data_IF_712778378668
#
_entry.id   IF_712778378668
#
_cell.length_a   1.000
_cell.length_b   1.000
_cell.length_c   1.000
_cell.angle_alpha   90.00
_cell.angle_beta   90.00
_cell.angle_gamma   90.00
#
_symmetry.space_group_name_H-M   'P 1'
#
loop_
_entity.id
_entity.type
_entity.pdbx_description
1 polymer ?
#
# COMPACT_ATOMS: atom_id res chain seq x y z
N UNK A 1 -69.64 -30.51 39.38
CA UNK A 1 -68.89 -30.94 38.64
C UNK A 1 -68.06 -29.31 38.63
N UNK A 2 -66.98 -29.42 39.23
CA UNK A 2 -65.84 -28.05 39.11
C UNK A 2 -65.27 -28.04 37.29
N UNK A 3 -65.67 -27.04 36.66
CA UNK A 3 -64.89 -26.74 35.33
C UNK A 3 -63.77 -26.47 35.25
N UNK A 4 -62.70 -27.13 35.53
CA UNK A 4 -60.99 -26.44 35.80
C UNK A 4 -60.86 -25.40 34.54
N UNK A 5 -61.02 -24.38 34.58
CA UNK A 5 -60.23 -23.15 33.78
C UNK A 5 -59.54 -23.24 33.10
N UNK A 6 -59.00 -24.06 32.08
CA UNK A 6 -57.53 -23.72 31.30
C UNK A 6 -56.81 -22.44 31.03
N UNK A 7 -55.93 -22.22 31.64
CA UNK A 7 -55.36 -21.15 31.34
C UNK A 7 -54.55 -21.08 30.29
N UNK A 8 -55.16 -19.96 29.50
CA UNK A 8 -54.57 -19.73 28.13
C UNK A 8 -52.94 -18.99 28.38
N UNK A 9 -52.51 -20.12 28.56
CA UNK A 9 -50.84 -19.27 28.32
C UNK A 9 -50.83 -18.63 27.00
N UNK A 10 -50.22 -17.22 27.46
CA UNK A 10 -50.29 -16.21 26.41
C UNK A 10 -48.84 -16.23 25.91
N UNK A 11 -49.08 -16.14 24.64
CA UNK A 11 -47.81 -16.19 23.49
C UNK A 11 -46.93 -14.88 23.64
N UNK A 12 -47.43 -13.68 24.42
CA UNK A 12 -47.44 -12.42 23.82
C UNK A 12 -45.92 -12.18 24.55
N UNK A 13 -45.25 -12.84 25.73
CA UNK A 13 -43.66 -12.29 26.08
C UNK A 13 -42.77 -13.09 25.24
N UNK A 14 -43.09 -14.25 24.19
CA UNK A 14 -42.02 -15.07 23.36
C UNK A 14 -42.04 -14.21 22.38
N UNK A 15 -43.42 -13.55 21.74
CA UNK A 15 -43.37 -12.71 20.80
C UNK A 15 -42.82 -11.34 20.97
N UNK A 16 -42.46 -10.97 22.37
CA UNK A 16 -41.67 -9.85 22.56
C UNK A 16 -39.98 -10.05 22.50
N UNK A 17 -39.77 -10.74 22.86
CA UNK A 17 -38.13 -11.63 23.76
C UNK A 17 -37.70 -11.96 21.76
N UNK A 18 -38.41 -12.66 21.11
CA UNK A 18 -37.83 -12.58 19.92
C UNK A 18 -37.35 -10.94 18.74
N UNK A 19 -38.58 -10.44 18.77
CA UNK A 19 -38.27 -9.55 18.45
C UNK A 19 -37.35 -8.19 18.45
N UNK A 20 -36.86 -8.53 20.12
CA UNK A 20 -35.93 -7.35 20.76
C UNK A 20 -34.73 -8.53 20.35
N UNK A 21 -34.30 -9.51 20.42
CA UNK A 21 -33.30 -10.72 19.69
C UNK A 21 -32.80 -10.02 18.45
N UNK A 22 -34.49 -10.00 17.20
CA UNK A 22 -33.48 -9.30 15.69
C UNK A 22 -33.33 -7.82 15.91
N UNK A 23 -33.82 -6.80 16.63
CA UNK A 23 -33.53 -5.69 16.70
C UNK A 23 -31.79 -5.67 17.08
N UNK A 24 -31.53 -6.40 18.49
CA UNK A 24 -30.30 -6.68 19.01
C UNK A 24 -28.97 -7.29 17.26
N UNK A 25 -29.69 -8.34 16.66
CA UNK A 25 -28.69 -8.96 15.64
C UNK A 25 -28.76 -7.77 14.87
N UNK A 26 -29.83 -7.15 14.16
CA UNK A 26 -29.75 -6.05 13.03
C UNK A 26 -28.49 -5.06 13.28
N UNK A 27 -28.51 -4.32 14.79
CA UNK A 27 -27.67 -3.37 14.99
C UNK A 27 -26.15 -3.73 14.58
N UNK A 28 -26.20 -5.09 15.12
CA UNK A 28 -24.60 -5.68 15.36
C UNK A 28 -24.31 -5.94 13.98
N UNK A 29 -24.84 -6.31 12.67
CA UNK A 29 -24.95 -6.82 11.68
C UNK A 29 -24.33 -5.62 10.83
N UNK A 30 -25.00 -4.51 11.29
CA UNK A 30 -24.50 -2.96 10.41
C UNK A 30 -23.16 -2.68 10.95
N UNK A 31 -23.15 -2.70 12.32
CA UNK A 31 -21.84 -2.47 12.64
C UNK A 31 -20.67 -3.65 12.19
N UNK A 32 -20.70 -4.52 12.18
CA UNK A 32 -19.59 -5.07 11.82
C UNK A 32 -19.45 -5.29 10.06
N UNK A 33 -20.76 -5.21 9.59
CA UNK A 33 -20.32 -4.41 8.25
C UNK A 33 -19.85 -2.64 8.02
N UNK A 34 -19.87 -2.32 8.80
CA UNK A 34 -18.83 -0.76 8.62
C UNK A 34 -17.44 -1.11 9.24
N UNK A 35 -17.18 -2.03 10.65
CA UNK A 35 -15.95 -2.23 10.55
C UNK A 35 -15.58 -3.05 10.08
N UNK A 36 -15.94 -4.34 8.96
CA UNK A 36 -15.42 -4.57 7.70
C UNK A 36 -14.74 -3.60 6.97
N UNK A 37 -15.93 -2.82 6.14
CA UNK A 37 -15.52 -1.75 4.94
C UNK A 37 -14.27 -1.09 5.49
N UNK A 38 -14.28 -0.69 6.70
CA UNK A 38 -13.01 0.23 7.42
C UNK A 38 -11.88 -0.28 7.43
N UNK A 39 -11.87 -1.62 8.20
CA UNK A 39 -10.73 -2.27 7.68
C UNK A 39 -10.22 -3.09 6.51
N UNK A 40 -10.99 -3.20 5.21
CA UNK A 40 -10.32 -3.36 3.86
C UNK A 40 -9.66 -1.80 3.45
N UNK A 41 -10.64 -0.89 3.77
CA UNK A 41 -9.96 0.70 3.74
C UNK A 41 -8.83 1.12 3.96
N UNK A 42 -8.46 0.58 5.46
CA UNK A 42 -6.99 0.26 6.20
C UNK A 42 -6.16 -0.55 5.19
N UNK A 43 -6.34 -1.57 5.28
CA UNK A 43 -5.28 -2.52 4.55
C UNK A 43 -4.73 -1.53 3.10
N UNK A 44 -5.93 -1.33 2.29
CA UNK A 44 -5.33 -0.63 0.90
C UNK A 44 -4.57 0.21 1.32
N UNK A 45 -5.02 1.32 2.09
CA UNK A 45 -4.43 2.55 2.84
C UNK A 45 -2.51 2.45 3.07
N UNK A 46 -3.24 1.10 3.71
CA UNK A 46 -1.52 0.85 3.91
C UNK A 46 -0.52 0.04 2.90
N UNK A 47 -1.31 -0.67 1.91
CA UNK A 47 -0.46 -1.27 1.12
C UNK A 47 -0.37 -0.25 0.28
N UNK A 48 -0.94 1.02 -0.51
CA UNK A 48 -0.69 2.10 -0.85
C UNK A 48 0.34 3.15 -0.25
N UNK A 49 0.11 3.21 1.08
CA UNK A 49 1.77 4.03 2.01
C UNK A 49 2.84 3.48 1.59
N UNK A 50 3.06 1.96 1.66
CA UNK A 50 3.95 1.08 1.60
C UNK A 50 4.43 1.26 0.11
N UNK A 51 3.90 1.02 -0.47
CA UNK A 51 4.15 0.86 -2.16
C UNK A 51 4.93 2.21 -2.59
N UNK A 52 4.45 3.81 -1.70
CA UNK A 52 5.01 4.71 -1.94
C UNK A 52 6.47 4.91 -1.41
N UNK A 53 5.86 4.29 0.41
CA UNK A 53 7.46 4.61 0.57
C UNK A 53 8.48 3.34 0.26
N UNK A 54 8.25 2.29 -0.46
CA UNK A 54 9.41 1.65 -1.16
C UNK A 54 10.00 2.21 -2.75
N UNK A 55 8.71 2.50 -3.32
CA UNK A 55 9.47 3.31 -4.99
C UNK A 55 10.24 5.06 -4.02
N UNK A 56 9.77 5.65 -3.10
CA UNK A 56 10.85 6.67 -2.56
C UNK A 56 12.07 6.15 -2.07
N UNK A 57 12.37 4.99 -1.25
CA UNK A 57 13.65 4.42 -1.38
C UNK A 57 14.26 3.85 -2.42
N UNK A 58 13.47 3.25 -3.07
CA UNK A 58 14.17 2.98 -5.06
C UNK A 58 14.91 3.84 -5.58
N UNK A 59 14.08 5.02 -5.29
CA UNK A 59 14.68 5.86 -6.43
C UNK A 59 15.96 6.84 -5.70
N UNK A 60 15.81 7.20 -4.29
CA UNK A 60 16.74 7.23 -3.24
C UNK A 60 17.98 6.26 -3.23
N UNK A 61 17.92 4.86 -2.99
CA UNK A 61 18.87 4.30 -3.86
C UNK A 61 19.89 4.64 -5.11
N UNK A 62 19.05 4.81 -6.25
CA UNK A 62 19.09 4.94 -7.64
C UNK A 62 19.90 6.34 -7.99
N UNK A 63 19.38 7.34 -7.03
CA UNK A 63 20.31 8.59 -6.81
C UNK A 63 21.61 8.85 -6.00
N UNK A 64 21.43 7.35 -5.09
CA UNK A 64 22.70 7.62 -4.68
C UNK A 64 24.31 7.04 -5.18
N UNK A 65 23.94 5.67 -5.94
CA UNK A 65 24.54 5.31 -6.75
C UNK A 65 24.67 6.12 -8.10
N UNK A 66 23.76 6.78 -8.93
CA UNK A 66 24.48 7.65 -9.97
C UNK A 66 25.00 9.05 -8.75
N UNK A 67 25.25 9.35 -7.68
CA UNK A 67 25.89 10.68 -7.40
C UNK A 67 27.14 9.30 -7.15
N UNK A 68 27.11 8.50 -6.91
CA UNK A 68 28.36 8.21 -6.81
C UNK A 68 29.10 7.51 -8.42
N UNK A 69 28.38 7.16 -9.21
CA UNK A 69 29.28 7.41 -10.70
C UNK A 69 29.84 8.57 -11.07
N UNK A 70 28.90 9.66 -10.77
CA UNK A 70 29.19 10.82 -11.50
C UNK A 70 30.27 11.34 -10.30
N UNK A 71 30.67 11.05 -9.32
CA UNK A 71 31.99 11.25 -8.70
C UNK A 71 33.02 10.16 -8.92
N UNK A 72 32.95 9.00 -9.85
CA UNK A 72 33.84 8.82 -9.86
C UNK A 72 34.62 8.72 -10.64
N UNK A 73 36.06 8.26 -10.75
CA UNK A 73 37.44 8.87 -11.68
C UNK A 73 37.33 8.53 -12.88
N UNK A 74 36.26 7.71 -13.23
CA UNK A 74 35.81 7.26 -14.41
C UNK A 74 34.44 8.11 -14.93
N UNK A 75 33.82 8.64 -14.97
CA UNK A 75 33.05 9.81 -15.15
C UNK A 75 33.89 10.71 -15.48
N UNK A 76 34.55 11.08 -14.64
CA UNK A 76 35.59 12.70 -14.84
C UNK A 76 36.53 12.43 -16.01
N UNK A 77 37.00 11.00 -16.04
CA UNK A 77 37.58 11.32 -17.35
C UNK A 77 37.01 11.02 -18.36
N UNK A 78 36.27 10.25 -18.57
CA UNK A 78 34.87 10.33 -19.78
C UNK A 78 34.35 11.74 -19.95
N UNK A 79 34.07 12.67 -19.20
CA UNK A 79 34.22 14.14 -19.10
C UNK A 79 35.24 15.23 -19.72
N UNK A 80 36.48 14.16 -19.40
CA UNK A 80 37.64 15.17 -20.06
C UNK A 80 38.28 14.58 -21.33
N UNK A 81 38.00 13.40 -21.79
CA UNK A 81 37.86 12.97 -22.96
C UNK A 81 37.14 13.96 -23.92
N UNK A 82 35.64 13.59 -23.78
CA UNK A 82 34.13 14.20 -24.35
C UNK A 82 34.42 15.64 -24.56
N UNK A 83 34.92 16.49 -23.57
CA UNK A 83 34.82 18.15 -23.32
C UNK A 83 36.02 18.61 -23.75
N UNK A 84 36.70 18.11 -23.38
CA UNK A 84 38.61 18.53 -23.62
C UNK A 84 39.23 17.77 -24.80
N UNK A 85 38.63 16.82 -25.07
CA UNK A 85 39.78 15.83 -25.85
C UNK A 85 41.08 14.86 -25.44
N UNK A 86 40.89 15.68 -24.17
CA UNK A 86 42.08 14.62 -23.28
C UNK A 86 42.53 13.54 -23.12
N UNK A 87 43.81 12.59 -23.21
CA UNK A 87 44.00 11.05 -23.54
C UNK A 87 45.08 11.14 -22.49
N UNK A 88 45.10 9.87 -21.79
CA UNK A 88 46.43 9.16 -20.67
C UNK A 88 47.42 9.21 -21.63
N UNK A 89 48.93 9.65 -20.54
CA UNK A 89 49.79 9.92 -21.54
C UNK A 89 50.29 8.55 -22.34
N UNK A 90 50.08 7.81 -22.01
CA UNK A 90 50.16 6.35 -22.59
C UNK A 90 49.00 5.89 -23.95
N UNK A 91 48.29 6.56 -24.70
CA UNK A 91 46.63 6.73 -25.44
C UNK A 91 47.61 7.30 -26.80
N UNK A 92 47.38 6.51 -27.95
CA UNK A 92 47.52 7.47 -29.27
C UNK A 92 46.01 7.67 -29.95
N UNK A 93 45.44 9.10 -30.11
CA UNK A 93 44.48 9.50 -30.68
C UNK A 93 43.95 9.34 -32.16
N UNK A 94 43.16 8.61 -32.65
CA UNK A 94 42.87 8.43 -34.08
C UNK A 94 41.47 9.13 -34.51
N UNK A 95 41.31 10.05 -35.32
CA UNK A 95 40.60 10.80 -35.81
C UNK A 95 40.34 10.30 -37.22
N UNK A 96 39.07 9.39 -37.32
CA UNK A 96 38.93 9.20 -38.68
C UNK A 96 38.12 10.37 -39.75
N UNK A 97 39.09 10.52 -40.76
CA UNK A 97 38.48 11.31 -41.58
C UNK A 97 37.52 10.69 -42.97
N UNK A 98 36.54 11.14 -42.86
CA UNK A 98 35.61 10.60 -44.42
C UNK A 98 36.12 11.59 -45.40
N UNK A 99 36.62 10.28 -46.36
CA UNK A 99 36.72 10.83 -47.68
C UNK A 99 35.96 11.71 -48.75
#
# INVERSE_FOLDING_TARGET
>A
MRKRKKRKKTRKPIGFLIFVLVVLISVVSVKVSDLYKRNSILEKEAAFIEAQKQKELDEQINLLDYQEYMNSTEYIEQLARDKFGLIKPNETLFIIQPE
#
